data_IF_557138169934
#
_entry.id   IF_557138169934
#
_cell.length_a   1.000
_cell.length_b   1.000
_cell.length_c   1.000
_cell.angle_alpha   90.00
_cell.angle_beta   90.00
_cell.angle_gamma   90.00
#
_symmetry.space_group_name_H-M   'P 1'
#
loop_
_entity.id
_entity.type
_entity.pdbx_description
1 polymer ?
#
# COMPACT_ATOMS: atom_id res chain seq x y z
N UNK A 1 -1.01 -32.66 17.97
CA UNK A 1 -1.42 -33.31 18.97
C UNK A 1 -0.63 -33.59 20.03
N UNK A 2 1.21 -32.95 20.34
CA UNK A 2 1.97 -33.04 21.26
C UNK A 2 2.04 -31.74 21.98
N UNK A 3 1.79 -30.88 21.61
CA UNK A 3 1.29 -29.92 22.12
C UNK A 3 0.24 -29.62 23.38
N UNK A 4 -0.60 -29.74 23.33
CA UNK A 4 -1.60 -30.13 24.30
C UNK A 4 -0.83 -31.20 25.47
N UNK A 5 -0.32 -32.29 25.34
CA UNK A 5 0.99 -33.05 26.60
C UNK A 5 1.92 -32.61 27.07
N UNK A 6 2.25 -31.28 26.61
CA UNK A 6 3.63 -31.07 26.67
C UNK A 6 3.09 -29.91 27.94
N UNK A 7 2.38 -29.03 27.35
CA UNK A 7 1.27 -27.21 28.28
C UNK A 7 1.00 -28.67 29.35
N UNK A 8 -0.19 -29.80 29.32
CA UNK A 8 -0.64 -30.76 30.49
C UNK A 8 0.57 -30.77 31.55
N UNK A 9 1.99 -31.08 31.13
CA UNK A 9 2.69 -31.68 32.44
C UNK A 9 3.63 -30.57 32.35
N UNK A 10 3.23 -29.19 31.98
CA UNK A 10 4.35 -28.20 32.50
C UNK A 10 3.04 -27.34 33.34
N UNK A 11 1.68 -28.08 33.87
CA UNK A 11 1.22 -27.80 34.89
C UNK A 11 -0.23 -26.78 33.87
N UNK A 12 -0.47 -26.40 32.88
CA UNK A 12 -0.80 -25.86 32.62
C UNK A 12 -2.19 -26.47 31.42
N UNK A 13 -3.43 -27.12 32.20
CA UNK A 13 -4.07 -27.89 31.50
C UNK A 13 -4.90 -26.92 30.47
N UNK A 14 -5.25 -27.35 29.35
CA UNK A 14 -6.47 -26.58 28.53
C UNK A 14 -8.00 -26.84 29.02
N UNK A 15 -8.44 -25.99 29.37
CA UNK A 15 -9.76 -25.81 29.87
C UNK A 15 -10.83 -25.87 28.43
N UNK A 16 -11.62 -27.13 29.04
CA UNK A 16 -13.13 -27.25 28.28
C UNK A 16 -13.49 -26.48 27.04
N UNK A 17 -13.85 -26.69 26.05
CA UNK A 17 -14.56 -25.48 25.38
C UNK A 17 -13.30 -24.12 24.95
N UNK A 18 -12.34 -24.08 24.64
CA UNK A 18 -11.31 -23.04 24.54
C UNK A 18 -10.28 -23.43 23.67
N UNK A 19 -9.67 -22.20 22.53
CA UNK A 19 -9.07 -22.67 21.69
C UNK A 19 -7.97 -22.50 22.10
N UNK A 20 -6.70 -24.09 21.49
CA UNK A 20 -5.95 -24.22 22.19
C UNK A 20 -4.64 -23.07 21.78
N UNK A 21 -5.00 -22.71 20.18
CA UNK A 21 -3.99 -21.74 20.21
C UNK A 21 -3.45 -20.25 20.89
N UNK A 22 -4.66 -19.81 21.65
CA UNK A 22 -5.01 -18.52 22.08
C UNK A 22 -4.96 -18.72 23.35
N UNK A 23 -5.16 -20.09 24.15
CA UNK A 23 -4.88 -20.25 25.43
C UNK A 23 -3.38 -20.40 25.61
N UNK A 24 -2.53 -20.84 24.71
CA UNK A 24 -1.13 -20.78 24.62
C UNK A 24 -0.73 -19.19 24.32
N UNK A 25 -0.88 -18.72 23.61
CA UNK A 25 -0.74 -17.22 23.43
C UNK A 25 -0.75 -16.43 24.80
N UNK A 26 -1.59 -16.49 24.87
CA UNK A 26 -1.78 -15.82 26.09
C UNK A 26 -1.19 -16.41 27.75
N UNK A 27 -0.88 -17.63 27.75
CA UNK A 27 0.12 -17.97 28.82
C UNK A 27 1.18 -17.35 28.38
N UNK A 28 1.65 -17.80 27.02
CA UNK A 28 2.95 -16.86 26.71
C UNK A 28 3.44 -15.03 27.05
N UNK A 29 1.80 -14.25 26.62
CA UNK A 29 2.02 -12.70 26.78
C UNK A 29 1.75 -12.44 28.66
N UNK A 30 1.01 -13.36 29.00
CA UNK A 30 1.05 -13.06 30.49
C UNK A 30 2.35 -13.41 31.49
N UNK A 31 3.27 -14.02 30.97
CA UNK A 31 4.44 -14.02 31.42
C UNK A 31 5.57 -13.09 31.65
N UNK A 32 4.82 -12.87 33.36
CA UNK A 32 5.72 -11.68 33.89
C UNK A 32 6.98 -12.84 35.13
N UNK A 33 6.57 -14.23 34.97
CA UNK A 33 7.13 -15.14 35.28
C UNK A 33 8.47 -16.19 34.65
N UNK A 34 9.35 -15.82 34.76
CA UNK A 34 10.49 -16.46 34.66
C UNK A 34 10.25 -17.96 34.41
N UNK A 35 9.75 -18.61 35.33
CA UNK A 35 10.01 -20.07 34.91
C UNK A 35 9.16 -20.56 33.87
N UNK A 36 7.70 -20.04 33.83
CA UNK A 36 6.67 -20.63 32.44
C UNK A 36 7.51 -19.97 31.25
N UNK A 37 8.53 -19.19 30.72
CA UNK A 37 9.08 -18.74 30.18
C UNK A 37 10.06 -19.54 29.42
N UNK A 38 10.77 -20.02 31.00
CA UNK A 38 11.87 -20.80 30.78
C UNK A 38 11.38 -22.49 30.28
N UNK A 39 10.48 -23.10 30.98
CA UNK A 39 9.87 -24.41 30.32
C UNK A 39 9.22 -24.29 29.26
N UNK A 40 8.75 -23.24 28.29
CA UNK A 40 8.32 -22.89 27.02
C UNK A 40 8.88 -22.75 26.20
N UNK A 41 10.46 -22.06 26.26
CA UNK A 41 11.67 -22.37 25.48
C UNK A 41 12.08 -23.49 25.55
N UNK A 42 12.28 -24.17 26.76
CA UNK A 42 12.67 -25.43 26.59
C UNK A 42 11.69 -26.58 25.83
N UNK A 43 10.48 -26.72 25.94
CA UNK A 43 9.97 -27.24 25.38
C UNK A 43 9.65 -26.90 24.15
N UNK A 44 9.97 -25.58 23.21
CA UNK A 44 9.85 -25.05 21.88
C UNK A 44 11.37 -25.90 21.45
N UNK A 45 12.52 -25.70 22.29
CA UNK A 45 14.35 -26.29 21.71
C UNK A 45 13.77 -27.96 21.99
N UNK A 46 13.32 -28.56 23.12
CA UNK A 46 12.86 -29.90 23.06
C UNK A 46 12.58 -30.50 21.61
N UNK A 47 11.46 -29.88 21.23
CA UNK A 47 10.59 -29.96 20.46
C UNK A 47 11.08 -29.76 18.95
N UNK A 48 12.15 -29.08 18.90
CA UNK A 48 13.28 -28.70 17.58
C UNK A 48 13.86 -30.29 17.55
N UNK A 49 14.39 -30.51 18.75
CA UNK A 49 15.42 -31.54 19.21
C UNK A 49 14.83 -32.96 18.83
N UNK A 50 13.58 -33.34 19.17
CA UNK A 50 12.54 -34.40 18.90
C UNK A 50 12.41 -34.43 17.76
N UNK A 51 12.02 -32.93 17.09
CA UNK A 51 11.64 -33.17 15.87
C UNK A 51 12.74 -33.05 14.30
N UNK A 52 13.80 -32.28 14.86
CA UNK A 52 15.63 -33.37 14.54
C UNK A 52 15.86 -34.83 14.53
N UNK A 53 15.45 -35.16 16.06
CA UNK A 53 15.77 -36.65 15.53
C UNK A 53 14.45 -37.27 15.56
N UNK A 54 13.14 -37.29 15.43
CA UNK A 54 12.56 -38.21 15.28
C UNK A 54 12.03 -38.43 13.54
N UNK A 55 13.05 -38.06 12.97
CA UNK A 55 12.84 -38.74 11.15
C UNK A 55 11.82 -38.76 10.69
N UNK A 56 10.71 -37.77 10.58
CA UNK A 56 10.27 -36.57 9.64
C UNK A 56 11.15 -35.90 9.30
N UNK A 57 12.33 -36.52 7.85
CA UNK A 57 12.98 -35.65 6.96
C UNK A 57 12.77 -34.09 7.08
N UNK A 58 12.76 -33.39 7.80
CA UNK A 58 12.37 -32.07 7.70
C UNK A 58 13.81 -31.31 7.53
N UNK A 59 14.97 -31.77 7.95
CA UNK A 59 16.27 -31.31 7.56
C UNK A 59 17.00 -32.10 5.80
N UNK A 60 16.30 -33.93 5.83
CA UNK A 60 16.61 -33.90 4.76
C UNK A 60 15.45 -33.18 3.55
N UNK A 61 14.26 -33.51 3.90
CA UNK A 61 12.98 -33.25 3.02
C UNK A 61 13.27 -31.67 2.68
N UNK A 62 14.07 -30.29 3.92
CA UNK A 62 14.60 -29.31 3.73
C UNK A 62 15.30 -29.20 2.53
N UNK A 63 16.52 -30.20 2.48
CA UNK A 63 17.22 -30.57 1.42
C UNK A 63 17.17 -30.52 0.33
N UNK A 64 15.87 -31.51 0.23
CA UNK A 64 15.60 -31.82 -1.14
C UNK A 64 14.10 -30.91 -1.91
N UNK A 65 14.09 -30.32 -0.68
CA UNK A 65 13.06 -28.88 -0.89
C UNK A 65 14.08 -27.24 -1.03
N UNK A 66 15.45 -28.11 -1.23
CA UNK A 66 16.39 -26.46 -1.75
C UNK A 66 15.77 -26.75 -2.93
N UNK A 67 14.19 -25.47 -3.70
CA UNK A 67 14.50 -25.50 -4.69
C UNK A 67 16.22 -24.03 -4.59
N UNK A 68 16.59 -24.34 -5.40
CA UNK A 68 17.66 -23.29 -5.86
C UNK A 68 17.38 -22.26 -5.64
N UNK A 69 17.89 -21.57 -4.82
CA UNK A 69 17.05 -20.26 -4.43
C UNK A 69 17.27 -19.31 -5.67
N UNK A 70 17.97 -19.46 -6.76
CA UNK A 70 17.31 -19.37 -8.20
C UNK A 70 16.45 -20.28 -8.67
N UNK A 71 15.56 -21.08 -8.71
CA UNK A 71 14.26 -21.65 -9.00
C UNK A 71 13.32 -21.63 -7.99
N UNK A 72 13.35 -21.40 -6.94
CA UNK A 72 12.21 -20.29 -6.16
C UNK A 72 11.71 -19.29 -6.40
N UNK A 73 13.22 -18.56 -6.91
CA UNK A 73 13.12 -17.21 -7.39
C UNK A 73 12.44 -17.36 -8.51
N UNK A 74 12.94 -17.96 -9.51
CA UNK A 74 12.59 -18.24 -11.09
C UNK A 74 10.83 -18.74 -10.49
N UNK A 75 10.29 -19.43 -9.82
CA UNK A 75 9.12 -20.05 -9.97
C UNK A 75 8.01 -18.88 -9.21
N UNK A 76 8.22 -18.08 -8.48
CA UNK A 76 7.93 -16.96 -7.82
C UNK A 76 7.71 -15.30 -9.03
N UNK A 77 9.28 -15.67 -9.51
CA UNK A 77 8.96 -14.16 -10.82
C UNK A 77 7.87 -14.80 -11.42
N UNK A 78 6.63 -13.92 -11.03
CA UNK A 78 5.48 -13.89 -12.24
C UNK A 78 6.28 -13.68 -13.87
N UNK A 79 6.34 -14.44 -14.86
CA UNK A 79 6.77 -14.64 -16.32
C UNK A 79 6.58 -12.52 -17.08
N UNK A 80 7.60 -12.26 -16.35
CA UNK A 80 7.51 -10.67 -16.44
C UNK A 80 6.81 -10.49 -17.98
N UNK A 81 5.65 -9.16 -17.50
CA UNK A 81 4.54 -9.11 -18.61
C UNK A 81 5.38 -7.85 -19.14
N UNK A 82 5.12 -7.84 -20.49
CA UNK A 82 5.80 -6.94 -21.43
C UNK A 82 5.63 -5.41 -20.75
N UNK A 83 6.56 -4.44 -20.44
CA UNK A 83 6.41 -2.93 -20.02
C UNK A 83 5.15 -1.99 -20.27
N UNK A 84 5.13 -2.33 -22.09
CA UNK A 84 3.41 -1.64 -22.40
C UNK A 84 2.14 -2.26 -21.38
N UNK A 85 2.30 -3.80 -21.67
CA UNK A 85 0.86 -4.30 -20.66
C UNK A 85 0.96 -3.80 -19.33
N UNK A 86 2.02 -4.06 -18.79
CA UNK A 86 1.95 -3.15 -17.06
C UNK A 86 1.91 -1.95 -16.93
N UNK A 87 2.11 -1.46 -17.78
CA UNK A 87 1.94 0.39 -17.93
C UNK A 87 0.75 0.62 -18.56
N UNK A 88 -0.14 -0.47 -19.12
CA UNK A 88 -1.41 0.35 -18.97
C UNK A 88 -2.29 -0.76 -18.77
N UNK A 89 -2.00 -1.45 -17.65
CA UNK A 89 -2.80 -2.23 -16.77
C UNK A 89 -3.03 -0.82 -15.48
N UNK A 90 -1.58 -1.01 -15.01
CA UNK A 90 -1.34 0.25 -14.11
C UNK A 90 -2.21 2.03 -14.07
N UNK A 91 -1.63 2.44 -15.37
CA UNK A 91 -3.13 3.24 -15.66
C UNK A 91 -3.99 3.32 -16.07
N UNK A 92 -4.87 1.46 -16.85
CA UNK A 92 -6.25 1.63 -16.42
C UNK A 92 -6.38 1.78 -14.52
N UNK A 93 -5.87 0.85 -13.63
CA UNK A 93 -6.62 0.94 -12.62
C UNK A 93 -6.11 2.64 -12.06
N UNK A 94 -5.43 3.29 -12.25
CA UNK A 94 -5.68 4.51 -11.63
C UNK A 94 -6.36 5.48 -12.29
N UNK A 95 -6.60 5.79 -13.32
CA UNK A 95 -7.41 5.87 -14.32
C UNK A 95 -9.08 5.50 -13.40
N UNK A 96 -8.97 4.19 -13.79
CA UNK A 96 -10.81 3.89 -12.89
C UNK A 96 -10.77 4.34 -11.50
N UNK A 97 -9.50 4.14 -10.96
CA UNK A 97 -9.47 4.98 -9.31
C UNK A 97 -10.10 6.04 -8.95
N UNK A 98 -9.79 7.11 -10.01
CA UNK A 98 -9.63 8.52 -10.27
C UNK A 98 -10.84 8.84 -10.33
N UNK A 99 -11.65 7.80 -11.54
CA UNK A 99 -13.07 8.36 -11.72
C UNK A 99 -13.96 7.51 -10.89
N UNK A 100 -13.64 6.91 -10.03
CA UNK A 100 -14.37 6.37 -8.65
C UNK A 100 -14.01 7.24 -7.55
N UNK A 101 -13.09 8.30 -7.69
CA UNK A 101 -13.68 9.72 -6.63
C UNK A 101 -14.35 10.26 -7.15
N UNK A 102 -15.63 10.54 -6.97
CA UNK A 102 -16.31 11.98 -7.55
C UNK A 102 -15.95 13.11 -6.90
N UNK A 103 -15.44 13.10 -5.53
CA UNK A 103 -15.16 14.53 -4.51
C UNK A 103 -13.76 14.74 -5.38
N UNK A 104 -13.42 14.20 -5.91
CA UNK A 104 -11.74 14.97 -6.74
C UNK A 104 -12.02 15.56 -7.62
N UNK A 105 -13.26 14.95 -8.73
CA UNK A 105 -13.18 15.29 -9.87
C UNK A 105 -14.39 16.41 -9.94
N UNK A 106 -15.72 16.46 -9.19
CA UNK A 106 -16.25 17.50 -8.64
C UNK A 106 -15.60 18.86 -7.64
N UNK A 107 -14.36 18.73 -7.38
CA UNK A 107 -13.46 19.81 -6.99
C UNK A 107 -12.75 20.55 -8.57
N UNK A 108 -12.11 19.45 -8.76
CA UNK A 108 -11.33 20.02 -10.40
C UNK A 108 -12.61 20.35 -11.03
N UNK A 109 -13.57 20.35 -11.32
CA UNK A 109 -14.73 20.90 -12.52
C UNK A 109 -15.04 22.58 -11.30
N UNK A 110 -15.18 22.05 -10.03
CA UNK A 110 -15.76 23.83 -9.26
C UNK A 110 -15.06 24.34 -9.34
N UNK A 111 -13.48 23.83 -9.02
CA UNK A 111 -12.47 25.36 -9.69
C UNK A 111 -12.05 25.81 -10.98
N UNK A 112 -12.30 24.95 -11.58
CA UNK A 112 -11.81 25.16 -13.32
C UNK A 112 -13.27 26.51 -13.43
N UNK A 113 -14.70 26.15 -13.45
CA UNK A 113 -15.58 26.57 -13.78
C UNK A 113 -15.98 28.14 -12.86
N UNK A 114 -15.12 27.96 -11.81
CA UNK A 114 -15.15 29.28 -10.83
C UNK A 114 -14.14 30.59 -11.13
N UNK A 115 -13.10 29.18 -11.79
CA UNK A 115 -11.89 30.24 -12.63
C UNK A 115 -12.21 31.06 -13.83
N UNK A 116 -12.69 30.45 -14.30
CA UNK A 116 -13.28 30.90 -15.94
C UNK A 116 -14.32 31.97 -15.69
N UNK A 117 -15.32 31.93 -14.42
CA UNK A 117 -16.35 33.06 -14.57
C UNK A 117 -15.48 34.05 -13.99
N UNK A 118 -14.52 34.00 -13.29
CA UNK A 118 -14.03 35.12 -12.40
C UNK A 118 -13.28 35.76 -14.28
N UNK A 119 -12.75 35.01 -14.63
CA UNK A 119 -11.78 35.74 -16.05
C UNK A 119 -13.02 36.24 -16.52
N UNK A 120 -14.13 35.32 -16.71
CA UNK A 120 -14.92 35.88 -18.01
C UNK A 120 -15.26 37.23 -17.77
N UNK A 121 -15.33 37.33 -16.49
CA UNK A 121 -16.65 38.74 -15.86
C UNK A 121 -15.13 39.97 -16.06
N UNK A 122 -13.98 39.68 -15.50
CA UNK A 122 -12.93 41.12 -15.36
C UNK A 122 -12.15 41.01 -16.78
N UNK A 123 -12.73 40.42 -17.69
CA UNK A 123 -12.51 40.55 -19.08
C UNK A 123 -13.88 40.67 -20.40
N UNK A 124 -14.81 40.57 -19.52
CA UNK A 124 -16.16 40.62 -20.53
C UNK A 124 -16.07 42.08 -21.51
N UNK A 125 -15.51 42.78 -21.06
CA UNK A 125 -15.51 44.15 -22.03
C UNK A 125 -14.59 44.30 -23.69
N UNK A 126 -13.79 43.30 -23.40
CA UNK A 126 -13.11 43.12 -24.44
C UNK A 126 -12.66 43.21 -25.81
N UNK A 127 -14.13 43.03 -26.08
CA UNK A 127 -14.52 42.46 -27.49
C UNK A 127 -15.12 43.38 -28.16
N UNK A 128 -15.28 44.91 -27.56
CA UNK A 128 -15.81 46.26 -28.28
C UNK A 128 -15.15 47.03 -29.32
N UNK A 129 -15.17 48.63 -29.36
CA UNK A 129 -14.30 49.44 -29.98
C UNK A 129 -13.52 49.64 -29.41
N UNK A 130 -12.78 49.04 -27.90
CA UNK A 130 -12.02 49.40 -27.42
C UNK A 130 -11.06 48.27 -27.14
N UNK A 131 -11.07 47.02 -28.54
CA UNK A 131 -10.74 46.09 -28.61
C UNK A 131 -8.99 46.49 -29.77
N UNK A 132 -9.55 47.94 -30.40
CA UNK A 132 -8.03 48.18 -31.55
C UNK A 132 -7.12 49.36 -30.80
N UNK A 133 -7.07 49.26 -29.59
CA UNK A 133 -6.61 50.26 -28.47
C UNK A 133 -5.25 49.40 -27.99
N UNK A 134 -3.88 50.30 -27.71
CA UNK A 134 -2.60 49.69 -27.30
C UNK A 134 -2.86 49.08 -25.36
N UNK A 135 -4.31 49.28 -24.54
CA UNK A 135 -4.64 49.18 -23.78
C UNK A 135 -5.40 47.53 -23.75
N UNK A 136 -6.07 47.36 -24.91
CA UNK A 136 -6.72 45.96 -24.90
C UNK A 136 -5.60 45.06 -25.51
N UNK A 137 -4.92 45.39 -26.16
CA UNK A 137 -3.64 44.27 -26.02
C UNK A 137 -3.30 43.93 -24.34
N UNK A 138 -2.67 44.65 -23.53
CA UNK A 138 -2.20 44.69 -22.12
C UNK A 138 -3.41 44.05 -21.24
N UNK A 139 -4.58 44.13 -21.33
CA UNK A 139 -6.00 43.77 -20.84
C UNK A 139 -5.75 42.00 -21.54
N UNK A 140 -5.74 41.44 -22.41
CA UNK A 140 -5.27 40.50 -23.50
C UNK A 140 -4.10 39.18 -22.83
N UNK A 141 -3.59 40.41 -22.75
CA UNK A 141 -1.91 39.67 -22.22
C UNK A 141 -1.56 39.42 -20.88
N UNK A 142 -2.55 40.22 -19.90
CA UNK A 142 -3.25 39.98 -18.44
C UNK A 142 -4.02 38.72 -18.44
N UNK A 143 -5.04 38.94 -19.07
CA UNK A 143 -5.48 37.45 -19.02
C UNK A 143 -4.74 36.09 -19.44
N UNK A 144 -4.46 36.00 -19.94
CA UNK A 144 -3.10 34.76 -20.83
C UNK A 144 -2.55 34.42 -19.30
N UNK A 145 -1.67 35.14 -18.84
CA UNK A 145 -0.88 35.38 -17.98
C UNK A 145 -1.49 34.99 -16.80
N UNK A 146 -2.90 35.47 -15.98
CA UNK A 146 -3.87 34.70 -14.93
C UNK A 146 -4.44 33.61 -15.49
N UNK A 147 -4.39 33.41 -16.58
CA UNK A 147 -4.85 31.51 -16.42
C UNK A 147 -3.99 30.67 -17.01
N UNK A 148 -2.73 30.68 -17.41
CA UNK A 148 -1.27 30.45 -17.68
C UNK A 148 -0.52 30.05 -15.84
N UNK A 149 -0.90 31.11 -14.78
CA UNK A 149 -0.24 30.85 -13.85
C UNK A 149 -1.03 30.24 -12.76
N UNK A 150 -2.75 30.18 -13.08
CA UNK A 150 -3.72 29.11 -12.42
C UNK A 150 -3.34 27.82 -12.93
N UNK A 151 -2.91 27.40 -14.27
CA UNK A 151 -2.67 26.44 -14.70
C UNK A 151 -1.29 25.64 -14.01
N UNK A 152 -0.60 26.47 -14.33
CA UNK A 152 0.76 26.34 -13.40
C UNK A 152 0.59 25.65 -11.83
N UNK A 153 0.10 26.60 -11.03
CA UNK A 153 -0.35 26.49 -9.79
C UNK A 153 -0.99 25.17 -9.58
N UNK A 154 -1.93 25.01 -10.23
CA UNK A 154 -2.74 23.47 -10.53
C UNK A 154 -1.64 22.35 -10.61
N UNK A 155 -0.80 22.01 -11.43
CA UNK A 155 0.29 21.01 -11.28
C UNK A 155 1.27 20.63 -10.53
N UNK A 156 1.13 21.56 -9.09
CA UNK A 156 1.76 21.52 -8.05
C UNK A 156 0.92 20.26 -7.28
N UNK A 157 -0.34 19.88 -7.48
CA UNK A 157 -1.44 18.52 -6.79
C UNK A 157 -0.85 17.42 -7.39
N UNK A 158 -0.93 16.98 -8.75
CA UNK A 158 -0.05 16.06 -8.47
C UNK A 158 1.23 15.60 -7.59
N UNK A 159 2.16 15.71 -6.84
CA UNK A 159 2.96 15.89 -6.21
C UNK A 159 2.35 15.06 -4.91
N UNK A 160 1.25 15.78 -4.68
CA UNK A 160 0.30 15.29 -3.65
C UNK A 160 -0.52 13.56 -3.97
N UNK A 161 -0.49 13.26 -4.89
CA UNK A 161 -0.98 12.20 -5.45
C UNK A 161 -0.30 11.15 -5.59
N UNK A 162 1.44 11.98 -6.40
CA UNK A 162 2.28 10.87 -6.28
C UNK A 162 2.88 10.02 -5.09
N UNK A 163 3.07 11.24 -3.55
CA UNK A 163 3.08 10.72 -2.33
C UNK A 163 2.30 9.90 -1.63
N UNK A 164 1.15 10.09 -2.02
CA UNK A 164 0.02 8.98 -1.77
C UNK A 164 0.32 7.56 -2.31
N UNK A 165 0.38 7.64 -3.42
CA UNK A 165 0.60 6.59 -3.96
C UNK A 165 2.08 5.56 -3.46
N UNK A 166 3.04 6.57 -3.19
CA UNK A 166 4.19 5.90 -3.03
C UNK A 166 4.13 4.79 -1.88
N UNK A 167 3.36 4.79 -0.63
CA UNK A 167 3.19 3.71 0.38
C UNK A 167 2.88 2.78 0.12
N UNK A 168 1.94 2.74 -1.34
CA UNK A 168 1.72 1.76 -1.72
C UNK A 168 2.85 0.17 -2.58
N UNK A 169 3.33 1.24 -3.96
CA UNK A 169 4.57 0.94 -3.91
C UNK A 169 5.81 0.17 -3.41
N UNK A 170 5.73 1.00 -1.92
CA UNK A 170 6.67 0.40 -1.09
C UNK A 170 6.38 -1.00 -0.70
N UNK A 171 5.07 -1.41 -0.53
CA UNK A 171 4.44 -2.57 0.38
C UNK A 171 4.49 -3.50 -0.94
N UNK A 172 3.91 -3.30 -1.94
CA UNK A 172 4.02 -4.12 -3.16
C UNK A 172 5.49 -4.68 -3.88
N UNK A 173 6.45 -4.00 -3.41
CA UNK A 173 7.47 -4.19 -3.88
C UNK A 173 8.30 -5.08 -3.07
N UNK A 174 7.73 -5.34 -1.88
CA UNK A 174 9.07 -6.36 -0.77
C UNK A 174 8.22 -7.31 -0.95
#
# INVERSE_FOLDING_TARGET
DEAPAHFKSAGYPLPPLTNAAEHYLEIVADADDDNAQQALLQAYTDGLERQARGGTDVTAALLKLEPSAAAAEAAARPAGVGFVVELRALYWRAHTNNMRNPAFLRAMVSRSVTMAVVIGYLYSGLSGDQGRSQRSVQDRTGALYFVLTNQIMSSSASLRAFLAERTVIEHERR
#
